data_IF_277017746315
#
_entry.id   IF_277017746315
#
_cell.length_a   1.000
_cell.length_b   1.000
_cell.length_c   1.000
_cell.angle_alpha   90.00
_cell.angle_beta   90.00
_cell.angle_gamma   90.00
#
_symmetry.space_group_name_H-M   'P 1'
#
loop_
_entity.id
_entity.type
_entity.pdbx_description
1 polymer ?
#
# COMPACT_ATOMS: atom_id res chain seq x y z
N UNK A 1 -4.48 13.25 -10.55
CA UNK A 1 -4.84 12.09 -11.09
C UNK A 1 -6.22 11.61 -9.97
N UNK A 2 -6.37 11.91 -8.83
CA UNK A 2 -7.41 11.69 -8.22
C UNK A 2 -8.62 12.20 -8.54
N UNK A 3 -8.55 13.08 -8.88
CA UNK A 3 -9.55 14.24 -9.82
C UNK A 3 -10.21 13.02 -11.13
N UNK A 4 -9.38 12.55 -11.74
CA UNK A 4 -9.76 11.59 -13.15
C UNK A 4 -10.91 10.79 -11.97
N UNK A 5 -10.43 9.86 -11.10
CA UNK A 5 -10.75 8.66 -10.67
C UNK A 5 -11.87 9.25 -10.32
N UNK A 6 -11.83 10.36 -9.38
CA UNK A 6 -13.51 10.86 -8.33
C UNK A 6 -14.18 11.61 -9.66
N UNK A 7 -14.05 11.94 -10.65
CA UNK A 7 -15.40 12.75 -11.72
C UNK A 7 -15.53 10.96 -12.52
N UNK A 8 -14.64 9.89 -12.96
CA UNK A 8 -14.73 8.80 -13.34
C UNK A 8 -15.84 7.90 -12.87
N UNK A 9 -15.76 7.57 -11.32
CA UNK A 9 -16.50 6.73 -10.02
C UNK A 9 -17.23 7.58 -9.19
N UNK A 10 -17.65 8.59 -9.10
CA UNK A 10 -19.05 9.04 -8.33
C UNK A 10 -18.62 9.03 -6.93
N UNK A 11 -16.94 9.26 -6.74
CA UNK A 11 -16.52 9.04 -5.19
C UNK A 11 -17.19 9.77 -4.57
N UNK A 12 -17.84 9.81 -3.01
CA UNK A 12 -17.56 10.78 -1.95
C UNK A 12 -16.81 10.88 -1.49
N UNK A 13 -16.08 12.26 -1.34
CA UNK A 13 -14.92 12.22 -0.95
C UNK A 13 -14.30 13.13 0.24
N UNK A 14 -13.52 13.34 1.27
CA UNK A 14 -12.96 14.14 1.76
C UNK A 14 -11.81 14.56 1.63
N UNK A 15 -11.43 15.80 0.44
CA UNK A 15 -10.10 16.32 -0.02
C UNK A 15 -9.21 16.85 1.04
N UNK A 16 -8.11 16.84 1.71
CA UNK A 16 -7.68 17.43 2.76
C UNK A 16 -6.46 18.29 1.68
N UNK A 17 -6.01 19.54 1.80
CA UNK A 17 -4.80 20.43 1.27
C UNK A 17 -4.51 20.94 2.71
N UNK A 18 -2.98 20.94 2.45
CA UNK A 18 -2.13 22.28 3.47
C UNK A 18 -2.13 23.35 2.29
N UNK A 19 -2.66 24.42 3.04
CA UNK A 19 -2.32 25.73 2.70
C UNK A 19 -1.74 26.52 3.75
N UNK A 20 -0.59 27.44 2.86
CA UNK A 20 0.08 28.20 3.54
C UNK A 20 0.00 29.74 2.60
N UNK A 21 -1.14 29.98 2.71
CA UNK A 21 -1.54 31.48 2.29
C UNK A 21 -1.96 32.68 3.21
N UNK A 22 -1.63 31.61 4.39
CA UNK A 22 -1.79 32.67 5.52
C UNK A 22 -0.58 32.79 6.21
N UNK A 23 -0.95 33.92 7.46
CA UNK A 23 1.05 33.47 8.34
C UNK A 23 1.12 32.53 9.51
N UNK A 24 -0.14 31.46 9.32
CA UNK A 24 -0.10 29.94 10.17
C UNK A 24 -0.89 29.03 9.07
N UNK A 25 -0.11 27.93 8.78
CA UNK A 25 -0.13 26.70 7.92
C UNK A 25 -1.72 26.52 8.24
N UNK A 26 -2.57 26.28 7.75
CA UNK A 26 -3.88 25.60 7.55
C UNK A 26 -3.84 24.55 6.91
N UNK A 27 -5.19 23.56 7.32
CA UNK A 27 -5.57 22.67 6.33
C UNK A 27 -6.88 23.02 6.04
N UNK A 28 -7.20 22.75 4.75
CA UNK A 28 -8.48 22.68 3.94
C UNK A 28 -8.88 21.65 3.63
N UNK A 29 -10.59 21.40 4.31
CA UNK A 29 -10.94 20.13 4.31
C UNK A 29 -12.23 20.41 3.36
N UNK A 30 -12.61 19.66 1.81
CA UNK A 30 -13.69 19.38 1.56
C UNK A 30 -14.64 18.59 1.23
N UNK A 31 -15.93 18.06 1.27
CA UNK A 31 -16.85 17.47 1.19
C UNK A 31 -17.60 17.48 -0.14
N UNK A 32 -17.13 16.43 -1.07
CA UNK A 32 -17.00 16.53 -2.27
C UNK A 32 -18.02 15.11 -2.69
N UNK A 33 -19.28 15.08 -3.64
CA UNK A 33 -19.42 14.18 -4.41
C UNK A 33 -19.47 14.69 -5.92
N UNK A 34 -19.38 13.30 -6.69
CA UNK A 34 -19.75 13.65 -7.74
C UNK A 34 -21.03 13.45 -8.44
N UNK A 35 -21.50 14.33 -9.14
CA UNK A 35 -22.84 13.68 -9.39
C UNK A 35 -22.85 14.28 -10.67
N UNK A 36 -23.48 13.15 -12.03
CA UNK A 36 -22.66 13.12 -13.23
C UNK A 36 -21.68 14.02 -13.68
N UNK A 37 -20.81 13.68 -13.18
CA UNK A 37 -19.36 14.08 -13.93
C UNK A 37 -19.18 15.49 -13.22
N UNK A 38 -20.28 16.01 -12.37
CA UNK A 38 -19.82 17.10 -11.82
C UNK A 38 -19.53 17.40 -10.61
N UNK A 39 -18.06 17.91 -10.23
CA UNK A 39 -18.07 18.18 -8.82
C UNK A 39 -18.80 19.13 -8.31
N UNK A 40 -19.54 18.61 -6.79
CA UNK A 40 -20.51 18.89 -5.89
C UNK A 40 -19.87 19.75 -4.61
N UNK A 41 -19.17 20.99 -4.56
CA UNK A 41 -18.75 21.02 -3.26
C UNK A 41 -19.83 20.94 -1.96
N UNK A 42 -19.96 20.13 -0.77
CA UNK A 42 -20.89 20.43 0.03
C UNK A 42 -20.26 21.16 1.53
N UNK A 43 -19.21 21.09 1.78
CA UNK A 43 -19.14 22.26 2.85
C UNK A 43 -17.04 22.38 2.47
N UNK A 44 -16.72 23.06 3.13
CA UNK A 44 -15.38 23.79 2.86
C UNK A 44 -15.09 24.29 4.64
N UNK A 45 -14.12 23.71 5.70
CA UNK A 45 -13.69 24.41 6.40
C UNK A 45 -12.47 24.18 6.69
N UNK A 46 -11.62 25.03 7.09
CA UNK A 46 -10.41 25.37 7.57
C UNK A 46 -9.89 25.57 8.88
N UNK A 47 -8.91 24.37 9.21
CA UNK A 47 -8.28 24.57 10.42
C UNK A 47 -7.06 24.74 10.38
N UNK A 48 -6.75 24.98 11.44
CA UNK A 48 -5.32 25.46 11.75
C UNK A 48 -4.06 24.47 12.23
N UNK A 49 -3.36 24.29 11.24
CA UNK A 49 -2.64 22.90 11.25
C UNK A 49 -2.00 22.37 12.88
N UNK A 50 -1.47 23.66 13.69
CA UNK A 50 -1.50 22.99 15.19
C UNK A 50 -2.27 22.36 16.09
N UNK A 51 -3.81 22.22 15.29
CA UNK A 51 -4.88 21.27 16.05
C UNK A 51 -4.85 20.09 15.63
N UNK A 52 -4.01 19.55 14.27
CA UNK A 52 -3.24 18.02 14.83
C UNK A 52 -2.32 18.09 15.32
N UNK A 53 -1.49 18.87 16.06
CA UNK A 53 -0.40 18.05 16.47
C UNK A 53 0.67 18.64 16.13
N UNK A 54 0.78 19.47 15.50
CA UNK A 54 1.68 20.18 14.55
C UNK A 54 1.90 21.58 15.46
N UNK A 55 2.97 21.55 16.54
CA UNK A 55 3.50 22.78 17.01
C UNK A 55 4.66 23.31 16.39
N UNK A 56 4.79 24.41 17.19
CA UNK A 56 5.95 25.37 16.42
C UNK A 56 7.02 25.63 17.00
N UNK A 57 7.57 24.59 17.99
CA UNK A 57 8.87 24.72 18.50
C UNK A 57 9.30 23.17 18.91
N UNK A 58 10.36 22.43 17.59
CA UNK A 58 10.99 21.47 17.94
C UNK A 58 10.18 20.26 17.25
N UNK A 59 10.14 19.65 16.42
CA UNK A 59 9.35 18.99 15.73
C UNK A 59 8.69 17.98 16.43
N UNK A 60 7.06 17.37 16.39
CA UNK A 60 6.27 17.02 17.50
C UNK A 60 7.19 15.23 18.14
N UNK A 61 6.68 15.24 18.96
CA UNK A 61 6.76 13.97 19.43
C UNK A 61 5.54 13.00 18.71
N UNK A 62 5.59 12.89 17.30
CA UNK A 62 5.02 12.57 16.63
C UNK A 62 3.77 11.78 17.11
N UNK A 63 4.02 11.31 17.84
CA UNK A 63 2.95 10.19 18.48
C UNK A 63 1.52 10.62 18.33
N UNK A 64 1.48 12.00 18.46
CA UNK A 64 0.24 12.48 18.91
C UNK A 64 -0.68 13.31 17.94
N UNK A 65 -0.45 12.93 16.73
CA UNK A 65 -0.85 13.39 15.52
C UNK A 65 -2.53 12.93 15.26
N UNK A 66 -3.47 13.73 15.36
CA UNK A 66 -5.06 13.19 15.45
C UNK A 66 -5.72 14.45 14.73
N UNK A 67 -6.67 13.63 14.57
CA UNK A 67 -7.59 14.57 13.85
C UNK A 67 -8.94 15.11 14.58
N UNK A 68 -8.86 16.40 14.85
CA UNK A 68 -10.00 17.33 15.44
C UNK A 68 -10.75 16.78 15.42
N UNK A 69 -11.46 16.21 17.05
CA UNK A 69 -12.90 16.13 17.25
C UNK A 69 -13.86 16.55 16.56
N UNK A 70 -13.76 18.07 16.69
CA UNK A 70 -15.16 18.97 15.89
C UNK A 70 -14.62 18.44 14.18
N UNK A 71 -13.88 18.33 13.28
CA UNK A 71 -13.92 17.79 11.83
C UNK A 71 -14.47 16.07 11.45
N UNK A 72 -14.02 15.60 12.64
CA UNK A 72 -14.65 14.33 12.94
C UNK A 72 -16.34 14.30 13.06
N UNK A 73 -16.77 15.03 13.95
CA UNK A 73 -18.24 15.40 13.99
C UNK A 73 -19.00 15.83 12.57
N UNK A 74 -18.40 16.89 12.30
CA UNK A 74 -18.96 17.13 10.80
C UNK A 74 -19.21 16.44 9.53
N UNK A 75 -17.58 15.64 9.68
CA UNK A 75 -17.31 14.77 8.33
C UNK A 75 -18.44 13.76 8.75
N UNK A 76 -18.59 13.38 9.78
CA UNK A 76 -19.26 12.01 10.20
C UNK A 76 -21.08 12.25 10.19
N UNK A 77 -21.99 14.20 10.29
CA UNK A 77 -22.82 14.61 10.49
C UNK A 77 -23.08 14.56 8.69
N UNK A 78 -22.51 14.80 8.14
CA UNK A 78 -22.61 15.12 6.91
C UNK A 78 -22.40 13.70 5.68
N UNK A 79 -21.56 12.59 6.40
CA UNK A 79 -21.69 11.58 5.59
C UNK A 79 -23.09 10.83 6.23
N UNK A 80 -23.83 10.87 7.22
CA UNK A 80 -25.25 9.85 7.33
C UNK A 80 -26.16 11.04 6.88
N UNK A 81 -25.86 12.34 6.57
CA UNK A 81 -26.84 12.94 5.64
C UNK A 81 -27.26 12.32 3.99
N UNK A 82 -25.98 12.64 3.40
CA UNK A 82 -25.75 12.46 2.28
C UNK A 82 -25.12 11.15 1.83
N UNK A 83 -25.07 10.02 2.24
CA UNK A 83 -24.30 8.96 1.76
C UNK A 83 -24.96 7.22 1.82
N UNK A 84 -25.37 6.92 1.04
CA UNK A 84 -25.84 5.38 1.21
C UNK A 84 -25.22 4.60 2.51
N UNK A 85 -25.32 3.95 2.88
CA UNK A 85 -25.00 3.13 4.19
C UNK A 85 -24.07 2.56 3.89
N UNK A 86 -23.85 1.65 2.72
CA UNK A 86 -23.25 1.13 2.20
C UNK A 86 -21.74 1.47 1.34
N UNK A 87 -21.70 3.04 1.36
CA UNK A 87 -21.33 3.56 0.25
C UNK A 87 -19.50 3.73 1.00
N UNK A 88 -17.92 3.35 0.69
CA UNK A 88 -17.27 3.89 1.53
C UNK A 88 -17.21 5.37 1.35
N UNK A 89 -16.30 6.06 2.70
CA UNK A 89 -15.74 7.48 2.14
C UNK A 89 -14.35 7.38 1.74
N UNK A 90 -14.20 8.03 0.67
CA UNK A 90 -12.65 8.11 0.22
C UNK A 90 -12.16 9.36 0.82
N UNK A 91 -10.44 9.65 1.18
CA UNK A 91 -9.87 10.50 1.59
C UNK A 91 -9.20 10.49 0.39
N UNK A 92 -8.84 12.47 -0.09
CA UNK A 92 -7.68 12.57 -0.83
C UNK A 92 -7.16 13.19 -0.55
N UNK A 93 -5.90 13.18 -0.06
CA UNK A 93 -4.70 13.92 0.05
C UNK A 93 -4.12 14.56 -0.61
N UNK A 94 -4.90 16.09 -0.95
CA UNK A 94 -3.86 16.41 -2.29
C UNK A 94 -3.01 17.16 -2.09
N UNK A 95 -1.99 17.23 -2.89
CA UNK A 95 -0.72 17.64 -2.78
C UNK A 95 -0.53 19.28 -2.93
N UNK A 96 0.00 20.30 -2.11
CA UNK A 96 0.97 19.72 -0.96
C UNK A 96 0.07 19.36 -0.08
N UNK A 97 0.13 18.32 0.76
CA UNK A 97 -0.53 18.05 2.27
C UNK A 97 1.04 17.89 2.91
N UNK A 98 1.96 17.68 3.22
CA UNK A 98 3.06 17.77 4.05
C UNK A 98 2.69 16.45 4.93
N UNK A 99 3.04 16.62 5.87
CA UNK A 99 3.24 15.46 7.13
C UNK A 99 1.79 14.98 7.51
N UNK A 100 0.26 15.22 6.68
CA UNK A 100 -1.08 15.27 6.88
C UNK A 100 -1.28 13.72 6.27
N UNK A 101 -0.85 12.69 5.36
CA UNK A 101 -0.66 11.27 5.33
C UNK A 101 -0.44 10.99 6.47
N UNK A 102 0.58 11.55 7.67
CA UNK A 102 1.13 10.62 8.73
C UNK A 102 -0.56 10.67 9.80
N UNK A 103 -1.32 11.59 9.47
CA UNK A 103 -2.47 11.88 10.54
C UNK A 103 -3.23 10.47 10.53
N UNK A 104 -3.48 9.49 11.86
CA UNK A 104 -4.51 9.07 11.55
C UNK A 104 -5.88 8.74 11.76
N UNK A 105 -6.08 9.03 10.40
CA UNK A 105 -7.20 9.67 9.86
C UNK A 105 -8.53 8.29 9.71
N UNK A 106 -8.25 7.32 9.70
CA UNK A 106 -9.07 5.89 9.85
C UNK A 106 -9.32 5.76 11.11
N UNK A 107 -8.34 5.59 12.37
CA UNK A 107 -8.80 5.79 13.81
C UNK A 107 -9.59 6.65 14.29
N UNK A 108 -9.34 8.03 13.33
CA UNK A 108 -10.22 9.05 14.34
C UNK A 108 -11.21 9.46 13.38
N UNK A 109 -11.66 9.32 12.27
CA UNK A 109 -12.76 10.03 11.51
C UNK A 109 -13.67 8.15 11.14
N UNK A 110 -13.40 7.28 11.31
CA UNK A 110 -14.02 6.05 11.15
C UNK A 110 -15.53 6.03 11.71
N UNK A 111 -14.88 5.92 13.30
CA UNK A 111 -16.58 6.09 14.40
C UNK A 111 -17.43 7.05 14.16
N UNK A 112 -16.78 7.95 13.64
CA UNK A 112 -17.91 9.31 13.48
C UNK A 112 -18.69 9.04 12.07
N UNK A 113 -18.33 8.28 11.26
CA UNK A 113 -18.53 8.35 9.41
C UNK A 113 -19.94 6.69 9.37
N UNK A 114 -19.17 5.75 10.33
CA UNK A 114 -19.40 4.34 10.09
C UNK A 114 -19.75 3.63 9.17
N UNK A 115 -18.57 3.69 8.63
CA UNK A 115 -18.71 3.27 7.40
C UNK A 115 -17.11 2.95 6.69
N UNK A 116 -16.67 1.80 5.80
CA UNK A 116 -15.62 1.82 5.07
C UNK A 116 -14.82 3.42 4.98
N UNK A 117 -13.39 3.83 5.19
CA UNK A 117 -13.00 4.61 4.88
C UNK A 117 -11.55 4.17 4.27
N UNK A 118 -11.23 4.79 2.98
CA UNK A 118 -10.50 4.38 1.91
C UNK A 118 -9.64 5.24 1.68
N UNK A 119 -8.48 5.28 1.28
CA UNK A 119 -7.48 6.59 0.48
C UNK A 119 -7.45 6.25 -0.70
N UNK A 120 -7.67 7.43 -1.08
CA UNK A 120 -7.84 7.60 -3.32
C UNK A 120 -5.94 7.90 -3.25
N UNK A 121 -5.32 6.32 -4.20
CA UNK A 121 -4.10 6.72 -4.94
C UNK A 121 -4.29 7.82 -5.76
N UNK A 122 -2.72 8.37 -6.02
CA UNK A 122 -2.31 9.34 -7.05
C UNK A 122 -2.37 8.48 -7.66
N UNK A 123 -1.87 7.26 -8.19
CA UNK A 123 -1.49 6.92 -9.25
C UNK A 123 -2.64 6.13 -9.65
N UNK A 124 -3.33 6.02 -10.97
CA UNK A 124 -3.68 4.71 -11.95
C UNK A 124 -2.57 3.85 -12.58
N UNK A 125 -2.53 2.79 -13.40
CA UNK A 125 -3.92 2.22 -13.40
C UNK A 125 -4.06 1.07 -12.30
N UNK A 126 -5.09 0.56 -11.97
CA UNK A 126 -5.35 -0.95 -11.41
C UNK A 126 -4.64 -1.87 -11.90
N UNK A 127 -3.26 -2.57 -10.78
CA UNK A 127 -2.56 -3.59 -11.71
C UNK A 127 -3.24 -4.93 -11.98
N UNK A 128 -2.47 -5.48 -13.15
CA UNK A 128 -2.95 -6.97 -13.44
C UNK A 128 -2.47 -7.95 -11.87
N UNK A 129 -3.42 -8.81 -11.77
CA UNK A 129 -3.58 -9.93 -10.94
C UNK A 129 -3.14 -11.37 -11.18
N UNK A 130 -3.18 -12.21 -10.45
CA UNK A 130 -2.76 -13.41 -10.78
C UNK A 130 -4.18 -13.95 -9.86
N UNK A 131 -4.84 -15.07 -10.60
CA UNK A 131 -5.99 -16.01 -10.16
C UNK A 131 -5.79 -17.01 -9.87
N UNK A 132 -4.38 -17.73 -9.80
CA UNK A 132 -4.30 -18.74 -9.09
C UNK A 132 -4.70 -19.04 -7.53
N UNK A 133 -3.08 -19.23 -7.17
CA UNK A 133 -2.72 -19.18 -5.65
C UNK A 133 -2.48 -17.55 -5.37
N UNK A 134 -3.05 -16.94 -4.07
CA UNK A 134 -2.38 -15.46 -4.06
C UNK A 134 -1.14 -15.43 -2.89
N UNK A 135 0.39 -15.62 -3.27
CA UNK A 135 1.46 -15.93 -2.65
C UNK A 135 1.66 -14.23 -1.83
N UNK A 136 2.04 -14.25 -0.45
CA UNK A 136 2.17 -13.70 0.33
C UNK A 136 3.51 -13.79 1.09
N UNK A 137 4.42 -12.75 1.44
CA UNK A 137 5.49 -12.86 1.91
C UNK A 137 5.17 -12.04 3.48
N UNK A 138 5.16 -12.75 4.30
CA UNK A 138 5.42 -12.49 5.55
C UNK A 138 6.42 -11.98 6.28
N UNK A 139 7.14 -10.65 6.18
CA UNK A 139 8.57 -10.40 6.89
C UNK A 139 8.13 -10.17 7.97
N UNK A 140 9.03 -10.53 9.17
CA UNK A 140 8.85 -10.04 10.32
C UNK A 140 10.34 -9.64 10.88
N UNK A 141 10.60 -8.49 11.34
CA UNK A 141 12.00 -8.14 11.18
C UNK A 141 11.88 -6.54 12.72
N UNK A 142 11.41 -7.24 13.81
CA UNK A 142 11.24 -6.51 15.04
C UNK A 142 12.54 -6.93 16.07
N UNK A 143 13.89 -6.28 15.88
CA UNK A 143 14.93 -6.75 16.74
C UNK A 143 14.81 -7.16 18.71
N UNK A 144 14.17 -5.67 18.53
CA UNK A 144 14.03 -5.56 19.76
C UNK A 144 12.95 -5.51 21.08
N UNK A 145 12.06 -6.13 20.21
CA UNK A 145 10.48 -6.69 20.87
C UNK A 145 10.83 -8.16 21.74
N UNK A 146 10.27 -8.04 23.29
CA UNK A 146 10.16 -8.99 24.16
C UNK A 146 9.12 -9.90 22.42
N UNK A 147 8.86 -11.63 22.94
CA UNK A 147 7.86 -12.09 22.31
C UNK A 147 6.41 -11.42 22.02
N UNK A 148 6.76 -10.68 20.52
CA UNK A 148 5.54 -10.48 20.00
C UNK A 148 4.08 -11.29 20.05
N UNK A 149 3.06 -10.85 21.25
CA UNK A 149 2.13 -12.15 20.94
C UNK A 149 1.41 -11.59 19.89
N UNK A 150 1.10 -10.65 18.89
CA UNK A 150 0.54 -10.11 17.96
C UNK A 150 1.26 -11.21 16.94
N UNK A 151 2.55 -11.09 16.43
CA UNK A 151 2.79 -11.84 15.27
C UNK A 151 2.29 -13.18 15.20
N UNK A 152 2.08 -14.08 15.71
CA UNK A 152 1.17 -15.57 16.05
C UNK A 152 -0.09 -15.17 15.10
N UNK A 153 -1.00 -14.19 16.14
CA UNK A 153 -1.96 -13.52 15.31
C UNK A 153 -1.93 -13.16 14.11
N UNK A 154 -0.88 -11.90 13.54
CA UNK A 154 -0.76 -11.87 12.04
C UNK A 154 -0.34 -12.76 11.20
N UNK A 155 0.09 -13.93 11.49
CA UNK A 155 0.46 -15.19 10.72
C UNK A 155 -1.15 -16.33 10.76
N UNK A 156 -1.88 -16.08 12.18
CA UNK A 156 -3.28 -16.98 11.60
C UNK A 156 -4.13 -15.97 10.81
N UNK A 157 -3.94 -15.08 10.56
CA UNK A 157 -5.07 -14.01 9.83
C UNK A 157 -4.79 -14.46 8.35
N UNK A 158 -3.18 -13.85 7.93
CA UNK A 158 -3.20 -13.79 6.56
C UNK A 158 -3.53 -15.37 5.93
N UNK A 159 -3.11 -16.52 7.03
CA UNK A 159 -2.83 -17.42 6.97
C UNK A 159 -4.25 -18.48 6.45
N UNK A 160 -5.49 -17.97 7.30
CA UNK A 160 -6.72 -17.82 7.76
C UNK A 160 -7.29 -17.36 6.16
N UNK A 161 -6.89 -16.49 5.35
CA UNK A 161 -7.53 -16.05 4.06
C UNK A 161 -7.38 -17.66 3.39
N UNK A 162 -8.84 -18.02 2.59
CA UNK A 162 -8.60 -18.83 1.34
C UNK A 162 -7.72 -18.63 0.14
N UNK A 163 -7.12 -19.62 -0.07
CA UNK A 163 -6.21 -19.85 -1.47
C UNK A 163 -4.63 -18.86 -1.33
N UNK A 164 -4.58 -18.40 -0.10
CA UNK A 164 -3.29 -17.71 0.09
C UNK A 164 -2.10 -18.66 0.60
N UNK A 165 -0.99 -18.56 0.30
CA UNK A 165 0.44 -18.73 0.33
C UNK A 165 1.55 -18.10 1.56
N UNK A 166 1.84 -18.37 2.30
CA UNK A 166 2.25 -17.51 3.14
C UNK A 166 3.81 -18.02 3.49
N UNK A 167 4.56 -17.27 2.88
CA UNK A 167 6.22 -17.59 3.29
C UNK A 167 6.70 -16.26 3.76
N UNK A 168 6.89 -17.37 5.04
CA UNK A 168 7.49 -16.56 6.42
C UNK A 168 8.66 -15.75 6.45
N UNK A 169 9.15 -15.14 6.22
CA UNK A 169 10.76 -14.63 6.55
C UNK A 169 11.21 -13.95 8.23
N UNK A 170 11.94 -14.26 9.01
CA UNK A 170 11.85 -13.67 10.32
C UNK A 170 13.67 -14.13 11.06
N UNK A 171 13.36 -13.72 12.16
CA UNK A 171 15.15 -13.68 12.40
C UNK A 171 14.50 -15.66 13.21
N UNK A 172 16.05 -16.35 13.76
CA UNK A 172 15.31 -17.75 14.18
C UNK A 172 14.75 -17.80 15.10
N UNK A 173 15.08 -16.84 16.04
CA UNK A 173 14.31 -17.06 17.54
C UNK A 173 12.65 -16.67 17.32
N UNK A 174 12.04 -15.90 16.16
CA UNK A 174 10.71 -15.23 15.68
C UNK A 174 10.20 -16.74 15.15
N UNK A 175 11.14 -17.78 14.21
CA UNK A 175 10.88 -18.58 13.83
C UNK A 175 10.54 -19.89 14.65
N UNK A 176 11.20 -19.82 15.54
CA UNK A 176 11.01 -21.12 16.76
C UNK A 176 9.45 -21.00 17.34
N UNK A 177 9.43 -19.47 17.61
CA UNK A 177 8.12 -19.15 18.23
C UNK A 177 6.30 -19.14 17.13
N UNK A 178 6.95 -19.01 16.05
CA UNK A 178 5.56 -19.36 15.15
C UNK A 178 5.71 -20.63 14.38
N UNK A 179 6.73 -21.03 14.54
CA UNK A 179 6.91 -22.93 14.68
C UNK A 179 5.48 -23.48 15.92
N UNK A 180 5.59 -22.63 16.54
CA UNK A 180 4.27 -23.51 17.21
C UNK A 180 2.99 -23.26 16.72
N UNK A 181 2.59 -21.87 16.11
CA UNK A 181 1.62 -20.96 15.68
C UNK A 181 1.16 -21.17 13.85
N UNK A 182 1.92 -22.15 13.46
CA UNK A 182 1.66 -22.67 12.01
C UNK A 182 0.36 -23.27 12.55
N UNK A 183 -0.61 -22.59 11.54
CA UNK A 183 -2.02 -23.64 11.16
C UNK A 183 -1.87 -24.14 10.56
N UNK A 184 -2.70 -25.71 11.42
CA UNK A 184 -2.82 -26.88 10.52
C UNK A 184 -3.43 -26.57 9.24
N UNK A 185 -3.84 -26.48 8.87
CA UNK A 185 -4.74 -25.97 7.39
C UNK A 185 -3.87 -24.95 7.04
N UNK A 186 -3.10 -24.34 6.81
CA UNK A 186 -2.54 -23.12 6.10
C UNK A 186 -1.44 -23.88 5.38
N UNK A 187 -1.50 -23.11 3.91
CA UNK A 187 -0.01 -23.27 3.16
C UNK A 187 1.05 -22.41 3.79
N UNK A 188 1.68 -22.66 4.84
CA UNK A 188 2.63 -21.42 5.29
C UNK A 188 4.08 -22.69 5.33
N UNK A 189 5.12 -21.73 4.88
CA UNK A 189 6.62 -22.19 4.58
C UNK A 189 7.61 -20.92 5.62
N UNK A 190 7.91 -21.60 6.73
CA UNK A 190 9.14 -20.63 7.55
C UNK A 190 10.45 -20.88 6.60
N UNK A 191 10.90 -20.06 6.01
CA UNK A 191 12.14 -19.51 5.99
C UNK A 191 13.02 -20.01 6.78
N UNK A 192 14.28 -20.32 6.16
CA UNK A 192 15.61 -20.29 7.34
C UNK A 192 16.40 -19.67 6.57
N UNK A 193 17.11 -18.47 7.39
CA UNK A 193 17.97 -17.55 6.80
C UNK A 193 19.70 -18.30 6.80
N UNK A 194 19.87 -18.19 5.31
CA UNK A 194 21.12 -18.46 4.50
C UNK A 194 22.50 -17.78 4.32
N UNK A 195 23.07 -17.12 5.16
CA UNK A 195 24.05 -16.26 5.14
C UNK A 195 24.89 -16.15 3.74
N UNK A 196 25.43 -17.74 3.17
CA UNK A 196 25.97 -18.44 2.22
C UNK A 196 25.13 -17.95 1.07
N UNK A 197 23.80 -17.75 1.00
CA UNK A 197 23.30 -17.50 -0.07
C UNK A 197 22.99 -15.76 -0.34
N UNK A 198 22.97 -15.38 0.77
CA UNK A 198 23.47 -13.71 0.23
C UNK A 198 24.57 -13.28 0.06
N UNK A 199 25.51 -13.73 0.87
CA UNK A 199 27.02 -13.22 0.51
C UNK A 199 27.66 -13.23 -0.80
N UNK A 200 27.36 -14.74 -1.45
CA UNK A 200 28.01 -15.35 -2.58
C UNK A 200 27.57 -14.07 -3.99
N UNK A 201 26.21 -13.37 -3.54
CA UNK A 201 25.86 -12.58 -4.63
C UNK A 201 26.48 -11.15 -4.77
N UNK A 202 27.19 -10.80 -3.88
CA UNK A 202 28.39 -9.34 -3.48
C UNK A 202 29.20 -9.40 -4.50
N UNK A 203 29.94 -10.66 -4.62
CA UNK A 203 31.53 -11.14 -4.75
C UNK A 203 31.30 -11.12 -6.43
N UNK A 204 30.28 -11.28 -7.83
CA UNK A 204 29.95 -11.56 -8.80
C UNK A 204 29.36 -10.09 -9.79
N UNK A 205 29.53 -10.38 -11.22
CA UNK A 205 28.66 -9.70 -12.20
C UNK A 205 27.25 -9.33 -12.09
N UNK A 206 26.63 -10.33 -10.91
CA UNK A 206 25.36 -10.40 -10.68
C UNK A 206 25.37 -9.85 -9.36
N UNK A 207 26.08 -8.53 -8.85
CA UNK A 207 25.62 -7.75 -7.39
C UNK A 207 24.04 -7.23 -7.66
N UNK A 208 23.61 -8.25 -6.74
CA UNK A 208 22.19 -8.40 -6.52
C UNK A 208 21.25 -7.10 -6.58
N UNK A 209 20.54 -6.68 -7.71
CA UNK A 209 19.95 -5.77 -7.96
C UNK A 209 19.20 -4.78 -6.49
N UNK A 210 18.78 -5.69 -5.63
CA UNK A 210 18.20 -5.13 -4.47
C UNK A 210 19.50 -5.00 -3.69
N UNK A 211 19.54 -4.50 -2.94
CA UNK A 211 20.40 -3.41 -1.92
C UNK A 211 19.96 -4.25 -0.07
N UNK A 212 18.81 -3.97 0.04
CA UNK A 212 18.69 -4.54 1.30
C UNK A 212 18.77 -6.03 1.54
N UNK A 213 19.28 -6.90 2.18
CA UNK A 213 19.70 -7.85 2.39
C UNK A 213 18.38 -9.02 2.71
N UNK A 214 17.20 -8.69 3.41
CA UNK A 214 16.28 -9.19 3.51
C UNK A 214 15.57 -9.28 2.25
N UNK A 215 15.37 -8.84 1.85
CA UNK A 215 14.45 -8.67 0.40
C UNK A 215 15.23 -9.48 -1.03
N UNK A 216 16.94 -9.54 -1.31
CA UNK A 216 17.54 -10.10 -1.77
C UNK A 216 17.08 -12.18 -1.45
N UNK A 217 17.30 -12.58 0.59
CA UNK A 217 16.72 -13.57 0.85
C UNK A 217 16.03 -14.35 0.88
N UNK A 218 14.70 -12.84 0.35
CA UNK A 218 13.41 -13.33 -0.15
C UNK A 218 13.39 -13.72 -1.54
N UNK A 219 14.21 -12.78 -2.65
CA UNK A 219 14.05 -13.15 -3.83
C UNK A 219 14.76 -14.60 -4.67
N UNK A 220 15.71 -14.70 -3.58
CA UNK A 220 16.49 -16.13 -3.52
C UNK A 220 16.12 -17.58 -3.21
N UNK A 221 15.40 -16.98 -1.97
CA UNK A 221 14.35 -18.21 -1.03
C UNK A 221 13.28 -18.68 -2.20
N UNK A 222 12.77 -17.64 -2.66
CA UNK A 222 11.31 -17.99 -3.42
C UNK A 222 11.73 -18.96 -4.63
N UNK A 223 13.20 -18.62 -5.21
CA UNK A 223 13.62 -19.74 -6.72
C UNK A 223 13.36 -18.90 -7.86
N UNK A 224 13.17 -17.54 -7.89
CA UNK A 224 12.67 -16.64 -9.02
C UNK A 224 11.54 -17.10 -9.50
N UNK A 225 10.41 -17.31 -8.50
CA UNK A 225 9.20 -17.05 -8.47
C UNK A 225 8.89 -15.63 -7.72
N UNK A 226 7.77 -14.75 -8.55
CA UNK A 226 7.07 -13.66 -8.15
C UNK A 226 5.96 -13.82 -7.17
N UNK A 227 5.91 -13.02 -6.09
CA UNK A 227 4.64 -13.03 -5.07
C UNK A 227 3.58 -11.84 -5.42
N UNK A 228 2.58 -12.42 -4.41
CA UNK A 228 1.44 -10.93 -4.90
C UNK A 228 1.37 -9.99 -3.51
N UNK A 229 1.32 -10.13 -2.98
CA UNK A 229 2.18 -9.47 -0.82
C UNK A 229 3.10 -9.47 -0.60
N UNK A 230 3.47 -8.52 -0.57
CA UNK A 230 4.38 -8.56 0.70
C UNK A 230 4.19 -7.89 2.27
N UNK A 231 3.62 -8.47 3.22
CA UNK A 231 3.37 -7.89 4.48
C UNK A 231 4.65 -7.72 5.25
N UNK A 232 4.86 -6.75 6.09
CA UNK A 232 5.63 -6.86 6.77
C UNK A 232 5.38 -5.75 8.43
N UNK A 233 5.99 -6.50 9.19
CA UNK A 233 6.24 -6.62 10.97
C UNK A 233 7.46 -5.85 11.16
N UNK A 234 7.49 -4.22 10.95
CA UNK A 234 8.88 -3.99 11.62
C UNK A 234 8.27 -2.39 11.89
N UNK A 235 9.61 -1.58 12.85
CA UNK A 235 9.36 -0.79 13.29
C UNK A 235 9.80 0.61 12.48
N UNK A 236 8.76 1.62 12.51
CA UNK A 236 8.95 2.86 11.55
C UNK A 236 9.95 3.85 11.94
N UNK A 237 11.04 4.66 11.24
CA UNK A 237 11.65 5.47 11.58
C UNK A 237 11.22 6.97 10.67
N UNK A 238 11.76 7.59 11.83
CA UNK A 238 11.69 9.67 11.00
C UNK A 238 12.89 9.71 10.62
N UNK A 239 12.66 10.34 9.14
CA UNK A 239 13.90 10.85 8.38
C UNK A 239 13.46 12.26 8.35
N UNK A 240 13.91 13.36 9.23
CA UNK A 240 13.12 14.41 9.02
C UNK A 240 11.77 14.61 8.51
N UNK A 241 11.63 15.22 7.51
CA UNK A 241 9.97 15.10 6.98
C UNK A 241 9.85 13.29 6.46
N UNK A 242 10.29 12.89 6.01
CA UNK A 242 10.75 11.65 5.57
C UNK A 242 10.14 10.27 6.35
N UNK A 243 9.43 8.95 6.17
CA UNK A 243 9.82 7.63 6.83
C UNK A 243 10.25 7.07 6.32
N UNK A 244 10.76 6.13 7.30
CA UNK A 244 11.84 4.78 6.66
C UNK A 244 11.04 3.57 7.40
N UNK A 245 11.23 2.54 7.39
CA UNK A 245 11.17 1.64 8.01
C UNK A 245 12.34 0.98 8.67
N UNK A 246 13.22 0.13 9.71
CA UNK A 246 13.66 -0.10 10.43
C UNK A 246 13.63 -1.22 10.12
N UNK A 247 14.94 -1.89 9.67
CA UNK A 247 14.97 -3.32 9.62
C UNK A 247 16.34 -3.59 10.17
N UNK A 248 17.14 -5.09 11.18
CA UNK A 248 18.13 -5.37 11.19
C UNK A 248 18.85 -5.60 9.98
N UNK A 249 20.27 -5.12 10.13
CA UNK A 249 21.30 -5.49 8.66
C UNK A 249 21.15 -6.69 8.09
N UNK A 250 21.37 -7.76 9.06
CA UNK A 250 21.45 -9.12 8.88
C UNK A 250 19.94 -9.89 9.71
N UNK A 251 19.15 -10.88 9.15
CA UNK A 251 18.08 -11.66 9.78
C UNK A 251 18.70 -12.20 11.21
N UNK A 252 19.40 -12.64 11.58
CA UNK A 252 19.86 -13.29 12.41
C UNK A 252 21.24 -12.30 13.34
N UNK A 253 21.32 -11.38 13.29
CA UNK A 253 22.23 -10.33 14.26
C UNK A 253 21.84 -9.98 15.25
N UNK A 254 20.62 -10.82 15.67
CA UNK A 254 19.68 -9.65 16.55
C UNK A 254 19.66 -8.46 17.15
N UNK A 255 19.46 -7.63 15.96
CA UNK A 255 19.33 -6.22 15.96
C UNK A 255 21.26 -5.60 16.03
N UNK A 256 21.79 -5.88 16.08
CA UNK A 256 23.36 -5.08 16.61
C UNK A 256 23.03 -3.72 15.80
N UNK A 257 23.17 -4.19 14.13
CA UNK A 257 22.67 -2.78 13.03
C UNK A 257 21.49 -3.07 12.74
N UNK A 258 20.91 -1.34 12.62
CA UNK A 258 19.85 -1.77 11.60
C UNK A 258 20.55 -0.70 10.26
N UNK A 259 19.35 -1.12 9.26
CA UNK A 259 19.26 -0.09 8.57
C UNK A 259 17.92 0.22 7.67
N UNK A 260 18.31 1.31 7.63
CA UNK A 260 16.70 2.63 7.20
C UNK A 260 16.13 2.00 5.90
N UNK A 261 15.37 1.75 5.35
CA UNK A 261 14.58 1.61 3.94
C UNK A 261 13.51 2.86 4.10
N UNK A 262 13.54 3.50 3.09
CA UNK A 262 12.55 4.42 2.38
C UNK A 262 11.52 3.84 1.66
N UNK A 263 10.59 4.74 1.13
CA UNK A 263 9.40 4.20 0.19
C UNK A 263 10.21 3.98 -1.04
N UNK A 264 11.20 4.75 -1.73
CA UNK A 264 11.66 4.54 -2.57
C UNK A 264 12.13 3.19 -3.33
N UNK A 265 12.80 2.69 -2.14
CA UNK A 265 13.80 2.10 -1.94
C UNK A 265 12.98 0.66 -1.86
N UNK A 266 12.03 0.64 -0.75
CA UNK A 266 10.82 0.04 -1.04
C UNK A 266 10.03 -0.57 -1.93
N UNK A 267 10.05 0.22 -2.70
CA UNK A 267 8.92 -0.01 -3.84
C UNK A 267 9.58 -0.14 -4.81
N UNK A 268 10.84 -0.11 -5.37
CA UNK A 268 12.12 -0.83 -5.93
C UNK A 268 11.99 -2.01 -6.01
N UNK A 269 12.38 -2.97 -4.45
CA UNK A 269 12.77 -4.11 -4.01
C UNK A 269 10.76 -5.03 -4.12
N UNK A 270 10.11 -4.35 -3.80
CA UNK A 270 8.44 -4.60 -3.79
C UNK A 270 8.42 -4.89 -5.54
N UNK A 271 8.59 -4.33 -6.34
CA UNK A 271 8.41 -4.25 -8.22
C UNK A 271 9.73 -5.19 -8.27
N UNK A 272 10.64 -5.67 -8.07
CA UNK A 272 11.29 -6.59 -7.93
C UNK A 272 11.09 -7.83 -7.97
N UNK A 273 10.08 -8.44 -6.85
CA UNK A 273 9.51 -9.56 -6.49
C UNK A 273 8.45 -9.64 -6.98
N UNK A 274 8.06 -8.96 -7.93
CA UNK A 274 6.14 -8.73 -8.47
C UNK A 274 5.38 -8.79 -7.91
N UNK A 275 6.00 -8.28 -6.37
CA UNK A 275 4.62 -7.88 -5.49
C UNK A 275 3.42 -6.79 -5.75
N UNK A 276 2.44 -6.88 -6.02
CA UNK A 276 1.11 -6.23 -6.16
C UNK A 276 0.50 -5.51 -4.84
N UNK A 277 0.46 -5.94 -3.87
CA UNK A 277 0.19 -5.51 -2.37
C UNK A 277 1.63 -5.14 -1.58
N UNK A 278 1.50 -3.67 -0.97
CA UNK A 278 2.43 -3.91 -0.22
C UNK A 278 1.26 -3.86 1.43
N UNK A 279 1.54 -4.39 2.48
CA UNK A 279 1.22 -4.66 3.80
C UNK A 279 2.30 -4.19 4.60
N UNK A 280 1.81 -3.78 5.94
CA UNK A 280 2.37 -3.47 7.01
C UNK A 280 1.96 -3.70 8.70
N UNK A 281 2.11 -3.98 9.43
CA UNK A 281 1.43 -4.35 10.75
C UNK A 281 2.22 -3.25 11.55
N UNK A 282 1.98 -2.23 12.54
CA UNK A 282 2.49 -1.68 13.36
C UNK A 282 2.91 -2.65 14.64
N UNK A 283 4.27 -2.93 15.20
CA UNK A 283 4.57 -3.69 16.16
C UNK A 283 4.22 -3.08 17.77
N UNK A 284 4.03 -3.64 18.81
CA UNK A 284 3.21 -3.23 19.67
C UNK A 284 4.22 -1.93 20.64
N UNK A 285 5.54 -2.24 20.33
CA UNK A 285 6.80 -1.08 20.66
C UNK A 285 7.28 -0.50 19.77
N UNK A 286 6.39 -0.03 18.50
CA UNK A 286 7.04 0.79 17.41
C UNK A 286 8.04 2.05 17.70
N UNK A 287 9.24 2.10 16.85
CA UNK A 287 10.07 3.61 17.17
C UNK A 287 9.83 4.35 17.13
N UNK A 288 8.41 4.56 15.51
CA UNK A 288 8.01 5.79 15.38
C UNK A 288 6.71 5.76 14.26
N UNK A 289 5.37 5.86 14.81
CA UNK A 289 4.49 5.91 14.22
C UNK A 289 4.11 6.57 13.25
N UNK A 290 4.59 7.83 13.04
CA UNK A 290 4.72 8.84 12.03
C UNK A 290 5.65 8.05 11.03
N UNK A 291 7.07 7.81 11.50
CA UNK A 291 7.87 7.10 10.54
C UNK A 291 7.09 5.59 9.48
N UNK A 292 6.78 5.14 10.40
CA UNK A 292 5.90 4.16 9.27
C UNK A 292 4.53 4.28 8.42
N UNK A 293 3.50 5.47 9.23
CA UNK A 293 2.47 5.73 8.36
C UNK A 293 2.73 6.87 7.07
N UNK A 294 4.38 7.08 7.33
CA UNK A 294 4.91 8.56 6.49
C UNK A 294 5.17 7.34 5.38
N UNK A 295 6.03 6.21 5.50
CA UNK A 295 6.14 5.59 4.59
C UNK A 295 5.24 4.79 4.10
N UNK A 296 4.51 4.34 4.84
CA UNK A 296 2.93 3.82 3.72
C UNK A 296 2.33 4.35 3.33
N UNK A 297 1.81 5.74 3.53
CA UNK A 297 1.85 7.28 2.67
C UNK A 297 2.17 7.69 1.13
N UNK A 298 3.52 7.61 1.23
CA UNK A 298 4.55 7.93 0.22
C UNK A 298 4.52 6.51 -0.43
N UNK A 299 4.07 4.99 -0.56
CA UNK A 299 3.90 4.71 -0.91
C UNK A 299 2.43 4.23 -1.67
N UNK A 300 1.48 4.32 -0.71
CA UNK A 300 -0.05 4.39 -0.99
C UNK A 300 0.23 5.67 -2.44
N UNK A 301 0.54 6.69 -2.14
CA UNK A 301 0.48 7.73 -2.94
C UNK A 301 1.35 7.74 -4.32
N UNK A 302 2.33 6.52 -4.59
CA UNK A 302 3.24 7.23 -5.39
C UNK A 302 3.29 5.52 -6.69
N UNK A 303 2.93 4.59 -5.55
CA UNK A 303 3.11 2.64 -6.00
C UNK A 303 1.92 2.70 -6.87
N UNK A 304 1.69 1.78 -7.91
CA UNK A 304 0.73 1.35 -8.48
C UNK A 304 0.31 -0.09 -7.68
N UNK A 305 -0.52 -0.37 -7.08
CA UNK A 305 -1.35 -1.16 -6.40
C UNK A 305 -1.92 -0.80 -4.79
N UNK A 306 -2.45 -1.80 -3.97
CA UNK A 306 -2.69 -1.52 -2.50
C UNK A 306 -1.77 -1.55 -1.53
N UNK A 307 -2.12 -0.25 -0.51
CA UNK A 307 -1.14 -0.41 0.16
C UNK A 307 -1.61 -0.44 1.17
N UNK A 308 -1.92 -1.43 2.71
CA UNK A 308 -2.18 -1.36 3.98
C UNK A 308 -1.33 -1.29 4.58
N UNK A 309 -2.07 -0.42 5.57
CA UNK A 309 -1.37 0.04 7.30
C UNK A 309 -2.01 -0.70 8.55
N UNK A 310 -2.01 -1.74 9.19
CA UNK A 310 -2.70 -2.61 10.07
C UNK A 310 -1.91 -1.71 11.87
N UNK A 311 -2.89 -1.18 12.46
CA UNK A 311 -2.42 -0.45 13.75
C UNK A 311 -3.22 -1.05 14.39
N UNK A 312 -2.91 -2.12 15.27
CA UNK A 312 -4.19 -2.92 16.13
C UNK A 312 -4.22 -2.20 17.52
N UNK A 313 -4.98 -1.85 18.20
CA UNK A 313 -5.35 -1.03 19.50
C UNK A 313 -5.88 -2.33 20.55
N UNK A 314 -5.94 -3.58 20.21
CA UNK A 314 -6.35 -4.28 20.98
C UNK A 314 -5.89 -6.03 21.08
N UNK A 315 -6.42 -6.96 21.63
CA UNK A 315 -5.73 -8.32 21.61
C UNK A 315 -5.97 -9.31 20.91
N UNK A 316 -7.28 -8.93 19.97
CA UNK A 316 -7.62 -9.89 18.82
C UNK A 316 -7.35 -9.13 17.57
N UNK A 317 -6.35 -8.67 17.00
CA UNK A 317 -5.84 -8.04 15.45
C UNK A 317 -5.90 -8.65 14.17
N UNK A 318 -6.57 -10.09 14.66
CA UNK A 318 -5.95 -11.14 13.35
C UNK A 318 -7.57 -10.75 12.60
N UNK A 319 -9.15 -10.77 12.62
CA UNK A 319 -9.88 -10.26 12.02
C UNK A 319 -9.99 -9.46 11.31
N UNK A 320 -9.68 -7.51 11.67
CA UNK A 320 -9.85 -6.90 10.35
C UNK A 320 -8.35 -7.31 9.44
N UNK A 321 -7.65 -7.09 9.74
CA UNK A 321 -6.45 -8.32 8.75
C UNK A 321 -6.82 -8.74 7.95
N UNK A 322 -7.72 -10.05 8.37
CA UNK A 322 -7.76 -11.22 7.41
C UNK A 322 -9.50 -10.39 6.62
N UNK A 323 -9.96 -9.50 6.82
CA UNK A 323 -11.05 -8.98 6.18
C UNK A 323 -10.37 -8.31 4.99
N UNK A 324 -9.45 -7.46 5.36
CA UNK A 324 -8.32 -6.53 4.23
C UNK A 324 -8.13 -7.81 3.48
N UNK A 325 -6.96 -8.80 3.67
CA UNK A 325 -6.52 -9.86 2.45
C UNK A 325 -7.87 -10.26 1.60
N UNK A 326 -8.95 -10.47 2.36
CA UNK A 326 -9.89 -10.73 1.76
C UNK A 326 -9.98 -10.13 0.07
N UNK A 327 -10.45 -8.73 1.11
CA UNK A 327 -10.72 -8.00 -0.18
C UNK A 327 -9.87 -7.78 -1.15
N UNK A 328 -8.50 -7.70 -0.76
CA UNK A 328 -7.22 -7.67 -1.92
C UNK A 328 -7.26 -8.46 -2.95
N UNK A 329 -7.51 -9.92 -2.33
CA UNK A 329 -7.32 -11.05 -3.31
C UNK A 329 -8.69 -11.19 -4.41
N UNK A 330 -9.96 -10.35 -3.84
CA UNK A 330 -10.83 -10.33 -4.88
C UNK A 330 -10.63 -10.06 -6.00
N UNK A 331 -10.72 -10.75 -7.07
CA UNK A 331 -10.40 -10.17 -8.26
C UNK A 331 -11.44 -9.13 -8.90
N UNK A 332 -12.94 -9.40 -8.39
CA UNK A 332 -14.10 -8.72 -8.70
C UNK A 332 -14.33 -7.50 -7.90
N UNK A 333 -14.81 -6.32 -7.91
CA UNK A 333 -15.06 -5.46 -6.90
C UNK A 333 -15.98 -6.24 -5.88
N UNK A 334 -15.22 -5.95 -4.53
CA UNK A 334 -16.02 -6.25 -3.18
C UNK A 334 -15.92 -5.49 -2.25
N UNK A 335 -17.02 -5.37 -1.16
CA UNK A 335 -17.09 -4.57 -0.10
C UNK A 335 -15.64 -4.44 0.73
N UNK A 336 -15.55 -2.94 0.85
CA UNK A 336 -14.33 -2.66 1.46
C UNK A 336 -14.37 -2.90 3.05
N UNK A 337 -13.20 -3.36 3.90
CA UNK A 337 -13.42 -3.48 4.94
C UNK A 337 -13.73 -2.41 6.04
N UNK A 338 -14.34 -2.28 7.01
CA UNK A 338 -14.34 -1.24 7.88
C UNK A 338 -13.56 -1.49 9.09
N UNK A 339 -12.26 -0.98 9.37
CA UNK A 339 -11.65 -1.13 10.65
C UNK A 339 -11.24 0.35 11.10
N UNK A 340 -11.14 0.65 12.38
CA UNK A 340 -10.42 2.45 12.12
C UNK A 340 -8.74 1.74 12.82
N UNK A 341 -8.38 0.53 12.64
CA UNK A 341 -6.83 0.41 12.88
C UNK A 341 -6.48 -0.44 11.55
N UNK A 342 -7.22 0.10 10.46
CA UNK A 342 -6.63 -0.13 9.18
C UNK A 342 -6.63 1.23 8.16
N UNK A 343 -5.37 2.03 7.99
CA UNK A 343 -5.21 2.63 6.76
C UNK A 343 -5.18 1.40 5.75
N UNK A 344 -5.86 1.91 4.27
CA UNK A 344 -6.12 1.49 3.15
C UNK A 344 -5.89 2.15 2.26
N UNK A 345 -4.86 2.21 1.24
CA UNK A 345 -5.06 2.87 -0.17
C UNK A 345 -5.45 2.08 -1.20
N UNK A 346 -6.38 2.05 -1.66
CA UNK A 346 -7.59 0.81 -2.73
C UNK A 346 -7.81 1.58 -3.79
N UNK A 347 -8.22 1.28 -5.28
CA UNK A 347 -8.53 1.54 -6.50
C UNK A 347 -10.01 1.63 -6.14
N UNK A 348 -10.71 2.89 -6.74
CA UNK A 348 -12.07 2.43 -6.88
C UNK A 348 -12.54 1.31 -7.57
N UNK A 349 -11.96 0.89 -8.26
CA UNK A 349 -12.26 -0.38 -9.43
C UNK A 349 -12.45 -1.65 -8.89
N UNK A 350 -11.89 -1.63 -7.29
CA UNK A 350 -12.14 -3.07 -6.55
C UNK A 350 -13.19 -2.73 -5.42
N UNK A 351 -13.65 -1.54 -5.28
CA UNK A 351 -14.67 -1.56 -4.51
C UNK A 351 -16.20 -1.92 -4.99
N UNK A 352 -16.91 -2.84 -4.31
CA UNK A 352 -18.15 -3.12 -4.90
C UNK A 352 -18.96 -1.74 -4.72
N UNK A 353 -19.74 -1.35 -6.01
CA UNK A 353 -21.01 -0.25 -5.52
C UNK A 353 -21.78 -0.59 -5.14
N UNK A 354 -23.19 -0.10 -4.81
CA UNK A 354 -24.64 -0.61 -4.83
C UNK A 354 -25.15 -0.49 -6.36
N UNK A 355 -25.55 -1.21 -6.42
CA UNK A 355 -26.55 -1.63 -8.27
C UNK A 355 -27.46 -0.43 -8.21
N UNK A 356 -27.59 0.37 -7.55
CA UNK A 356 -28.61 0.99 -7.83
C UNK A 356 -28.15 2.37 -8.08
N UNK A 357 -26.71 2.87 -8.17
CA UNK A 357 -25.86 4.30 -8.17
C UNK A 357 -25.70 4.55 -9.49
N UNK A 358 -25.79 4.06 -10.73
CA UNK A 358 -25.17 4.81 -12.04
C UNK A 358 -25.64 4.30 -12.86
N UNK A 359 -25.71 5.06 -14.04
CA UNK A 359 -26.05 5.16 -15.75
C UNK A 359 -24.11 4.20 -15.70
N UNK A 360 -24.47 2.76 -16.90
CA UNK A 360 -23.15 2.53 -17.83
C UNK A 360 -22.62 3.67 -18.28
N UNK A 361 -21.27 3.87 -17.63
CA UNK A 361 -20.56 5.52 -17.88
C UNK A 361 -19.51 4.15 -18.68
N UNK A 362 -18.88 4.41 -20.11
CA UNK A 362 -17.60 3.55 -20.29
C UNK A 362 -16.57 4.38 -19.55
N UNK A 363 -15.51 3.54 -18.98
CA UNK A 363 -14.67 3.81 -18.53
C UNK A 363 -13.47 4.60 -19.45
N UNK A 364 -13.07 5.94 -19.04
CA UNK A 364 -12.20 7.38 -19.86
C UNK A 364 -10.77 6.39 -19.71
N UNK A 365 -10.74 5.85 -18.46
CA UNK A 365 -9.51 5.26 -18.01
C UNK A 365 -9.34 3.76 -18.92
N UNK A 366 -7.99 3.78 -19.89
CA UNK A 366 -8.09 2.27 -20.46
C UNK A 366 -7.69 1.46 -18.64
N UNK A 367 -8.22 0.36 -19.01
CA UNK A 367 -7.93 -0.80 -17.42
C UNK A 367 -6.23 -1.39 -18.57
N UNK A 368 -5.27 -1.45 -17.80
CA UNK A 368 -3.97 -1.98 -18.07
C UNK A 368 -4.01 -3.70 -18.33
N UNK A 369 -4.32 -3.95 -19.36
CA UNK A 369 -4.33 -5.44 -19.78
C UNK A 369 -2.73 -6.12 -20.08
N UNK A 370 -2.59 -7.34 -19.38
CA UNK A 370 -2.18 -7.51 -19.44
C UNK A 370 -1.90 -8.34 -21.16
N UNK A 371 -1.19 -8.69 -21.71
CA UNK A 371 -1.25 -9.27 -23.40
C UNK A 371 -1.35 -10.76 -22.90
N UNK A 372 -1.93 -11.99 -23.68
CA UNK A 372 -2.44 -12.68 -23.84
C UNK A 372 -1.62 -13.69 -23.27
N UNK A 373 -0.47 -13.76 -23.24
CA UNK A 373 0.52 -14.84 -22.57
C UNK A 373 1.04 -14.61 -21.31
N UNK A 374 1.49 -13.42 -21.29
CA UNK A 374 1.19 -13.09 -19.77
C UNK A 374 0.30 -13.00 -18.69
N UNK A 375 -1.22 -12.92 -19.24
CA UNK A 375 -2.80 -13.53 -18.42
C UNK A 375 -2.36 -15.01 -18.14
N UNK A 376 -2.00 -15.70 -19.49
CA UNK A 376 -1.54 -17.18 -19.41
C UNK A 376 -0.53 -17.35 -18.22
N UNK A 377 0.76 -17.20 -17.55
CA UNK A 377 1.62 -17.12 -17.08
C UNK A 377 0.65 -16.67 -15.43
N UNK A 378 0.23 -15.19 -15.67
CA UNK A 378 -0.47 -14.93 -14.01
C UNK A 378 -1.19 -15.88 -13.60
N UNK A 379 -2.11 -16.99 -14.35
CA UNK A 379 -3.24 -18.04 -14.23
C UNK A 379 -2.31 -19.36 -13.96
N UNK A 380 -1.05 -19.51 -14.11
CA UNK A 380 -0.58 -20.38 -13.43
C UNK A 380 -0.38 -20.70 -11.78
N UNK A 381 0.27 -21.82 -11.16
CA UNK A 381 0.02 -21.59 -9.69
C UNK A 381 1.50 -21.40 -9.61
N UNK A 382 2.53 -20.42 -10.32
CA UNK A 382 3.61 -19.93 -10.14
C UNK A 382 3.91 -19.00 -11.06
N UNK A 383 4.05 -17.56 -10.99
CA UNK A 383 4.32 -16.67 -11.68
C UNK A 383 6.11 -16.84 -11.74
N UNK A 384 6.79 -16.57 -13.10
CA UNK A 384 8.20 -16.01 -12.48
C UNK A 384 8.45 -15.16 -12.89
N UNK A 385 9.40 -14.37 -11.38
CA UNK A 385 9.73 -13.37 -11.23
C UNK A 385 9.87 -12.21 -12.11
N UNK A 386 10.96 -12.32 -12.94
CA UNK A 386 11.18 -11.77 -13.88
C UNK A 386 10.01 -11.69 -14.27
N UNK A 387 9.15 -12.56 -14.60
CA UNK A 387 7.34 -11.68 -15.69
C UNK A 387 6.58 -11.06 -14.65
N UNK A 388 7.17 -11.23 -13.03
CA UNK A 388 5.95 -10.51 -11.94
C UNK A 388 6.73 -9.16 -12.10
N UNK A 389 8.18 -8.83 -11.97
CA UNK A 389 8.87 -7.39 -12.02
C UNK A 389 8.45 -6.96 -13.39
N UNK A 390 8.69 -7.13 -14.21
CA UNK A 390 8.27 -6.32 -15.65
C UNK A 390 7.41 -6.19 -16.13
N UNK A 391 5.87 -6.70 -15.37
CA UNK A 391 4.69 -5.86 -15.26
C UNK A 391 4.57 -4.86 -14.68
N UNK A 392 5.05 -5.59 -12.95
CA UNK A 392 4.80 -4.06 -12.09
C UNK A 392 5.61 -3.02 -12.64
N UNK A 393 6.86 -3.05 -12.92
CA UNK A 393 7.30 -2.03 -13.60
C UNK A 393 6.91 -1.44 -14.56
N UNK A 394 5.99 -1.69 -15.59
CA UNK A 394 5.24 -1.24 -16.76
C UNK A 394 4.13 -0.64 -16.01
N UNK A 395 3.31 -1.24 -15.27
CA UNK A 395 2.37 -0.46 -14.50
C UNK A 395 2.75 1.35 -13.73
N UNK A 396 3.81 0.84 -13.11
CA UNK A 396 4.45 1.78 -12.61
C UNK A 396 4.58 2.80 -13.31
N UNK A 397 5.40 3.08 -14.20
CA UNK A 397 5.57 4.21 -15.50
C UNK A 397 4.34 3.82 -16.18
N UNK A 398 3.32 3.44 -16.51
CA UNK A 398 2.10 3.89 -17.11
C UNK A 398 1.46 4.72 -16.35
N UNK A 399 1.58 4.60 -14.60
CA UNK A 399 1.04 5.64 -14.05
C UNK A 399 1.61 7.09 -13.73
N UNK A 400 3.42 6.92 -14.08
CA UNK A 400 4.00 8.32 -14.06
C UNK A 400 3.30 8.66 -15.44
N UNK A 401 3.17 8.44 -16.44
CA UNK A 401 3.09 8.51 -17.62
C UNK A 401 2.01 9.33 -17.38
N UNK A 402 0.61 8.74 -17.01
CA UNK A 402 -1.55 9.50 -17.04
C UNK A 402 -0.79 10.20 -16.14
N UNK A 403 -0.03 10.81 -14.98
CA UNK A 403 0.31 11.75 -13.98
C UNK A 403 0.44 13.24 -15.01
N UNK A 404 1.19 13.39 -15.99
CA UNK A 404 1.56 14.15 -16.66
C UNK A 404 1.05 14.87 -17.63
N UNK A 405 -0.43 13.89 -18.32
CA UNK A 405 -1.11 14.17 -19.24
C UNK A 405 -1.59 15.67 -18.89
N UNK A 406 -2.02 16.09 -17.91
CA UNK A 406 -2.75 17.02 -16.92
C UNK A 406 -2.39 18.73 -17.99
N UNK A 407 -1.25 18.74 -18.04
CA UNK A 407 -0.69 20.09 -18.51
C UNK A 407 0.97 20.48 -19.33
N UNK A 408 1.36 19.19 -19.80
CA UNK A 408 2.39 19.45 -20.31
C UNK A 408 3.00 20.41 -21.23
N UNK A 409 4.69 21.15 -21.06
CA UNK A 409 5.05 22.19 -21.71
C UNK A 409 5.63 21.19 -23.31
N UNK A 410 6.45 21.98 -24.12
CA UNK A 410 6.64 21.15 -25.29
C UNK A 410 7.65 20.15 -24.79
N UNK A 411 8.92 20.38 -24.30
CA UNK A 411 9.71 19.12 -23.41
C UNK A 411 9.67 18.61 -23.10
N UNK A 412 8.06 18.22 -22.26
CA UNK A 412 7.86 17.00 -21.53
C UNK A 412 6.79 16.66 -22.03
N UNK A 413 6.02 17.06 -23.57
CA UNK A 413 5.46 16.62 -24.26
C UNK A 413 6.59 15.28 -25.07
N UNK A 414 7.45 15.58 -25.48
CA UNK A 414 8.78 14.81 -26.54
C UNK A 414 9.07 13.70 -25.61
N UNK A 415 9.36 14.23 -24.14
CA UNK A 415 10.03 13.06 -23.50
C UNK A 415 9.21 11.77 -22.92
N UNK A 416 7.75 12.37 -22.41
CA UNK A 416 6.74 11.29 -22.33
C UNK A 416 6.11 10.72 -23.34
N UNK A 417 6.35 11.05 -24.91
CA UNK A 417 6.10 10.57 -25.90
C UNK A 417 7.60 9.05 -25.78
N UNK A 418 8.59 9.43 -26.10
CA UNK A 418 9.64 8.55 -25.86
C UNK A 418 9.50 7.47 -24.53
N UNK A 419 8.54 8.38 -23.43
CA UNK A 419 8.38 6.92 -22.35
C UNK A 419 7.43 6.07 -22.93
N UNK A 420 6.42 6.58 -23.27
CA UNK A 420 5.18 5.65 -24.22
C UNK A 420 5.90 4.56 -25.21
N UNK A 421 6.75 5.19 -25.49
CA UNK A 421 7.11 4.32 -27.14
C UNK A 421 8.42 3.48 -26.77
N UNK A 422 8.59 3.91 -25.02
CA UNK A 422 9.94 2.45 -24.79
C UNK A 422 9.11 1.83 -23.68
N UNK A 423 7.81 2.07 -23.31
CA UNK A 423 6.81 1.01 -22.55
C UNK A 423 5.96 0.43 -24.38
N UNK A 424 5.58 0.36 -24.88
CA UNK A 424 5.05 -0.23 -25.93
C UNK A 424 6.37 -1.53 -26.39
N UNK A 425 7.51 -0.87 -26.70
CA UNK A 425 8.61 -2.26 -26.80
C UNK A 425 9.23 -2.73 -25.57
N UNK A 426 8.99 -2.47 -24.70
CA UNK A 426 9.14 -3.35 -22.86
C UNK A 426 8.14 -4.30 -22.80
N UNK A 427 6.74 -4.05 -23.23
CA UNK A 427 5.60 -5.10 -23.40
C UNK A 427 5.80 -5.98 -24.52
N UNK A 428 5.88 -5.53 -25.33
CA UNK A 428 6.23 -6.60 -26.75
C UNK A 428 7.68 -7.12 -26.58
N UNK A 429 8.74 -7.15 -26.08
CA UNK A 429 9.51 -7.94 -25.41
C UNK A 429 9.45 -8.88 -24.40
N UNK A 430 8.52 -8.66 -23.00
CA UNK A 430 7.92 -9.20 -22.26
C UNK A 430 6.83 -10.49 -22.77
N UNK A 431 5.93 -10.31 -23.93
CA UNK A 431 5.39 -10.70 -24.24
C UNK A 431 5.96 -12.11 -25.12
N UNK A 432 6.86 -11.38 -25.96
CA UNK A 432 8.02 -12.98 -26.76
C UNK A 432 8.20 -13.36 -26.10
N UNK A 433 8.91 -12.99 -24.88
CA UNK A 433 9.70 -13.85 -23.86
C UNK A 433 8.82 -14.93 -23.21
N UNK A 434 7.54 -14.35 -22.60
CA UNK A 434 6.52 -15.09 -22.22
C UNK A 434 5.91 -16.26 -22.88
N UNK A 435 5.27 -15.44 -24.67
CA UNK A 435 5.48 -16.67 -25.29
C UNK A 435 6.05 -17.73 -25.43
N UNK A 436 7.41 -18.02 -25.07
CA UNK A 436 8.44 -18.89 -25.39
C UNK A 436 8.76 -19.82 -24.01
N UNK A 437 7.68 -19.41 -23.20
CA UNK A 437 8.20 -19.94 -22.03
C UNK A 437 7.16 -21.20 -21.67
N UNK A 438 5.78 -20.86 -22.53
CA UNK A 438 4.32 -21.34 -22.67
C UNK A 438 4.67 -22.79 -23.70
#
# INVERSE_FOLDING_TARGET
>A
MAMLLQQEHWLPVVAVRLTMEQRTPSVELRLIVNVDGVQQVHGTRRIDLSEFGYGAVEGPSRSELAVPGAVAEWVGAWARAELVEADPLWLHLVKPYGALGAVPWERDLQPAVARPLLRLPDVLPNPVRTTSTYDLVLLVACPWERPDTATPEILRAVAGVPDVRVHVFCDARTRDRLRAAVPAAGDVTLHTYLPELVDKSDDGDYASDIRNRWFRWIKLSLAGQSVDAVHMVAHGAQLGPQGAILLPDLPDDGGSMLTLMQAGELAAALTRLGALTAGFTRPQHNNSDYGLRRVVDDLGSTRAGPVLLHEPEGPAPGADLTACYRFLREFRPAAAPASPDVLLYAQPDHVRRPAEAMPDFPSVIPRPTATPSVSRHFDREATPAWLGAAQRYIEQKEGELRRFRGSPNSSESAYYAGVASALEKARAVVERHAEREL
#
